data_IF_328064727313
#
_entry.id   IF_328064727313
#
_cell.length_a   1.000
_cell.length_b   1.000
_cell.length_c   1.000
_cell.angle_alpha   90.00
_cell.angle_beta   90.00
_cell.angle_gamma   90.00
#
_symmetry.space_group_name_H-M   'P 1'
#
loop_
_entity.id
_entity.type
_entity.pdbx_description
1 polymer ?
#
# COMPACT_ATOMS: atom_id res chain seq x y z
N UNK A 1 7.28 -33.98 -12.04
CA UNK A 1 8.29 -33.30 -12.68
C UNK A 1 8.64 -33.59 -14.10
N UNK A 2 8.43 -32.17 -14.67
CA UNK A 2 8.99 -32.05 -15.93
C UNK A 2 10.10 -31.89 -15.73
N UNK A 3 11.46 -32.22 -15.49
CA UNK A 3 12.63 -32.06 -15.31
C UNK A 3 13.61 -31.98 -14.00
N UNK A 4 14.15 -33.67 -13.64
CA UNK A 4 14.98 -33.25 -12.32
C UNK A 4 15.96 -32.80 -11.92
N UNK A 5 16.82 -31.63 -13.15
CA UNK A 5 17.79 -31.12 -12.90
C UNK A 5 16.90 -29.30 -11.89
N UNK A 6 15.91 -29.32 -12.65
CA UNK A 6 15.15 -28.15 -11.85
C UNK A 6 14.26 -27.96 -10.78
N UNK A 7 14.53 -29.01 -9.95
CA UNK A 7 14.42 -29.04 -8.70
C UNK A 7 14.39 -28.01 -7.78
N UNK A 8 15.90 -27.67 -7.81
CA UNK A 8 16.04 -26.69 -7.13
C UNK A 8 15.18 -25.12 -7.26
N UNK A 9 14.53 -25.44 -8.26
CA UNK A 9 13.63 -23.74 -8.46
C UNK A 9 12.59 -24.19 -7.68
N UNK A 10 12.17 -24.57 -7.26
CA UNK A 10 10.93 -24.94 -5.54
C UNK A 10 11.29 -24.44 -4.84
N UNK A 11 12.99 -24.97 -4.43
CA UNK A 11 13.63 -24.65 -3.20
C UNK A 11 14.00 -23.15 -3.39
N UNK A 12 14.59 -22.11 -4.49
CA UNK A 12 14.56 -21.23 -4.61
C UNK A 12 13.01 -20.36 -4.65
N UNK A 13 12.25 -20.54 -5.13
CA UNK A 13 10.63 -20.00 -4.57
C UNK A 13 10.46 -19.85 -3.52
N UNK A 14 10.35 -20.78 -3.00
CA UNK A 14 10.01 -20.97 -1.58
C UNK A 14 10.79 -20.04 -0.77
N UNK A 15 12.40 -19.86 -0.57
CA UNK A 15 12.94 -19.00 0.00
C UNK A 15 12.75 -17.69 -0.15
N UNK A 16 12.58 -16.92 -1.61
CA UNK A 16 11.99 -16.29 -2.00
C UNK A 16 10.62 -15.35 -1.63
N UNK A 17 10.03 -16.70 -1.25
CA UNK A 17 8.25 -16.64 -1.10
C UNK A 17 8.48 -16.17 0.84
N UNK A 18 9.93 -16.73 1.33
CA UNK A 18 10.00 -16.58 2.62
C UNK A 18 10.63 -15.10 3.35
N UNK A 19 11.62 -14.66 2.13
CA UNK A 19 11.82 -13.35 2.48
C UNK A 19 11.08 -11.86 1.97
N UNK A 20 9.99 -12.00 0.94
CA UNK A 20 9.05 -11.30 1.06
C UNK A 20 8.02 -11.26 1.89
N UNK A 21 7.45 -12.27 2.68
CA UNK A 21 6.81 -12.55 3.81
C UNK A 21 7.03 -11.99 4.96
N UNK A 22 8.22 -11.72 4.78
CA UNK A 22 8.74 -10.86 6.47
C UNK A 22 8.51 -9.31 6.17
N UNK A 23 8.71 -8.92 4.43
CA UNK A 23 8.50 -7.28 4.56
C UNK A 23 6.83 -7.47 4.79
N UNK A 24 6.00 -8.27 4.15
CA UNK A 24 4.77 -7.77 3.94
C UNK A 24 4.26 -8.40 5.33
N UNK A 25 4.73 -8.79 6.53
CA UNK A 25 4.34 -9.33 7.78
C UNK A 25 4.76 -7.63 8.78
N UNK A 26 5.62 -7.03 8.16
CA UNK A 26 6.11 -5.90 8.50
C UNK A 26 4.98 -4.90 8.32
N UNK A 27 4.26 -4.63 7.38
CA UNK A 27 3.04 -3.88 6.78
C UNK A 27 1.76 -4.06 7.28
N UNK A 28 1.22 -5.62 7.35
CA UNK A 28 0.48 -5.80 8.02
C UNK A 28 0.49 -5.50 9.98
N UNK A 29 1.71 -5.66 10.55
CA UNK A 29 1.81 -5.23 11.51
C UNK A 29 1.61 -3.40 11.60
N UNK A 30 1.89 -2.69 10.90
CA UNK A 30 1.80 -1.60 10.64
C UNK A 30 -0.11 -0.98 10.45
N UNK A 31 -0.22 -1.76 9.61
CA UNK A 31 -1.17 -1.01 8.93
C UNK A 31 -2.86 -1.87 10.46
N UNK A 32 -2.65 -3.21 10.88
CA UNK A 32 -3.42 -2.94 12.14
C UNK A 32 -3.08 -2.21 13.37
N UNK A 33 -2.14 -1.90 13.90
CA UNK A 33 -1.51 -0.19 13.73
C UNK A 33 -2.97 1.07 13.92
N UNK A 34 -2.65 1.11 12.62
CA UNK A 34 -3.42 2.11 12.14
C UNK A 34 -5.14 2.13 12.46
N UNK A 35 -5.59 0.60 11.74
CA UNK A 35 -6.86 0.41 11.95
C UNK A 35 -6.91 0.51 13.38
N UNK A 36 -6.42 -0.03 14.40
CA UNK A 36 -7.01 0.19 16.37
C UNK A 36 -6.75 1.75 16.64
N UNK A 37 -5.82 2.29 16.16
CA UNK A 37 -5.64 3.67 16.02
C UNK A 37 -6.67 4.77 15.88
N UNK A 38 -7.41 4.03 14.60
CA UNK A 38 -8.67 4.75 13.97
C UNK A 38 -10.13 4.76 14.54
N UNK A 39 -10.15 4.09 15.82
CA UNK A 39 -11.35 4.37 16.43
C UNK A 39 -11.11 4.89 18.05
N UNK A 40 -9.97 6.03 17.77
CA UNK A 40 -10.10 6.96 18.55
C UNK A 40 -10.63 8.07 17.93
N UNK A 41 -10.88 9.45 19.00
CA UNK A 41 -11.28 10.48 18.75
C UNK A 41 -10.56 11.75 19.85
N UNK A 42 -10.08 12.34 19.36
CA UNK A 42 -9.08 12.80 17.83
C UNK A 42 -8.40 11.57 17.19
N UNK A 43 -8.32 11.36 15.93
CA UNK A 43 -7.23 10.65 15.30
C UNK A 43 -5.86 11.32 16.24
N UNK A 44 -5.20 10.27 16.21
CA UNK A 44 -3.20 10.33 16.24
C UNK A 44 -2.52 11.14 15.51
N UNK A 45 -3.13 11.38 14.44
CA UNK A 45 -2.12 11.76 13.56
C UNK A 45 -2.69 13.15 12.96
N UNK A 46 -4.10 13.32 13.51
CA UNK A 46 -4.87 14.84 13.05
C UNK A 46 -4.09 15.98 13.91
N UNK A 47 -3.76 15.42 15.24
CA UNK A 47 -3.03 16.60 16.03
C UNK A 47 -1.59 16.70 16.77
N UNK A 48 -1.11 17.96 16.33
CA UNK A 48 0.51 17.80 17.07
C UNK A 48 0.62 17.48 18.69
N UNK A 49 1.70 16.43 18.85
CA UNK A 49 1.74 15.98 20.41
C UNK A 49 2.55 17.38 20.48
N UNK A 50 2.84 17.61 22.05
CA UNK A 50 3.59 18.34 22.80
C UNK A 50 5.13 17.93 22.66
N UNK A 51 5.21 16.82 22.51
CA UNK A 51 6.51 16.43 22.29
C UNK A 51 6.89 16.27 21.49
N UNK A 52 6.43 16.77 20.40
CA UNK A 52 6.75 16.83 18.82
C UNK A 52 7.41 18.75 18.59
N UNK A 53 8.19 18.70 18.19
CA UNK A 53 9.14 20.16 18.10
C UNK A 53 8.43 21.65 17.36
N UNK A 54 8.12 22.47 17.93
CA UNK A 54 7.72 23.71 17.25
C UNK A 54 7.39 23.62 15.78
N UNK A 55 8.34 22.67 14.90
CA UNK A 55 8.08 22.66 13.34
C UNK A 55 7.05 22.04 12.81
N UNK A 56 6.24 21.17 13.96
CA UNK A 56 5.18 20.50 13.72
C UNK A 56 3.76 21.63 12.96
N UNK A 57 2.90 20.81 12.16
CA UNK A 57 1.79 21.26 11.66
C UNK A 57 0.66 20.42 11.50
N UNK A 58 -0.53 21.01 11.99
CA UNK A 58 -1.55 19.89 12.71
C UNK A 58 -2.26 19.90 10.81
N UNK A 59 -2.55 18.07 10.98
CA UNK A 59 -2.89 17.49 9.89
C UNK A 59 -4.30 18.55 9.57
N UNK A 60 -4.89 18.65 10.84
CA UNK A 60 -6.37 19.41 10.67
C UNK A 60 -6.27 21.09 10.31
N UNK A 61 -5.44 21.71 10.39
CA UNK A 61 -5.17 22.71 10.45
C UNK A 61 -4.38 23.55 9.39
N UNK A 62 -3.29 22.33 8.29
CA UNK A 62 -2.51 22.79 7.38
C UNK A 62 -3.77 23.31 6.27
N UNK A 63 -4.96 23.37 5.95
CA UNK A 63 -5.41 24.38 5.00
C UNK A 63 -5.24 25.76 4.91
N UNK A 64 -4.67 26.45 6.33
CA UNK A 64 -4.48 27.92 6.38
C UNK A 64 -2.84 28.61 6.34
N UNK A 65 -1.76 27.51 6.03
CA UNK A 65 -0.59 28.34 6.23
C UNK A 65 -0.16 29.04 4.71
N UNK A 66 0.06 30.29 4.90
CA UNK A 66 0.62 31.69 3.96
C UNK A 66 2.23 31.03 4.35
N UNK A 67 2.50 30.95 2.88
CA UNK A 67 3.80 31.56 2.09
C UNK A 67 4.56 32.57 3.16
N UNK A 68 5.46 31.94 3.83
CA UNK A 68 6.63 32.77 5.26
C UNK A 68 7.26 32.29 6.20
N UNK A 69 8.14 31.24 6.22
CA UNK A 69 9.04 30.82 6.69
C UNK A 69 9.86 29.35 6.41
N UNK A 70 11.41 29.39 6.29
CA UNK A 70 12.18 28.93 5.66
C UNK A 70 12.79 27.70 6.50
N UNK A 71 11.77 27.34 7.64
CA UNK A 71 11.72 26.27 7.95
C UNK A 71 11.04 25.00 7.21
N UNK A 72 11.89 23.79 7.53
CA UNK A 72 10.96 22.86 6.97
C UNK A 72 9.97 22.38 7.91
N UNK A 73 8.79 22.60 7.69
CA UNK A 73 7.52 22.39 8.37
C UNK A 73 7.34 20.63 7.88
N UNK A 74 6.53 19.81 9.37
CA UNK A 74 6.48 18.83 8.74
C UNK A 74 5.33 18.40 9.08
N UNK A 75 4.15 17.50 8.89
CA UNK A 75 2.78 17.02 9.24
C UNK A 75 2.83 16.35 10.18
N UNK A 76 1.71 16.12 11.16
CA UNK A 76 1.61 15.64 12.52
C UNK A 76 1.54 14.10 12.04
N UNK A 77 0.92 13.48 11.12
CA UNK A 77 0.96 12.39 10.42
C UNK A 77 2.59 11.90 9.94
N UNK A 78 2.86 12.49 9.27
CA UNK A 78 4.69 12.41 9.44
C UNK A 78 5.18 11.67 10.34
N UNK A 79 5.44 13.20 11.06
CA UNK A 79 5.56 12.31 12.85
C UNK A 79 5.11 11.26 13.07
N UNK A 80 3.90 10.93 12.98
CA UNK A 80 3.27 10.05 14.16
C UNK A 80 3.63 8.71 13.34
N UNK A 81 3.75 8.87 11.81
CA UNK A 81 4.10 7.60 11.46
C UNK A 81 5.70 7.13 11.67
N UNK A 82 6.48 8.18 11.40
CA UNK A 82 8.22 8.53 11.66
C UNK A 82 8.38 8.19 12.95
N UNK A 83 7.80 8.82 14.33
CA UNK A 83 8.50 8.79 15.55
C UNK A 83 7.63 8.13 16.40
N UNK A 84 6.36 7.82 16.27
CA UNK A 84 5.48 6.75 17.31
C UNK A 84 5.06 5.42 16.96
N UNK A 85 4.94 5.21 15.15
CA UNK A 85 4.80 4.40 14.49
C UNK A 85 5.78 2.85 14.58
N UNK A 86 7.00 3.72 13.95
CA UNK A 86 8.20 3.18 13.21
C UNK A 86 9.28 3.25 14.57
N UNK A 87 9.60 4.40 15.09
CA UNK A 87 10.11 4.74 15.82
C UNK A 87 11.92 4.46 15.24
N UNK A 88 11.36 4.88 14.17
CA UNK A 88 13.26 5.81 12.94
C UNK A 88 14.39 6.01 13.74
N UNK A 89 15.05 5.32 14.02
CA UNK A 89 16.34 5.49 14.40
C UNK A 89 17.28 6.46 13.69
N UNK A 90 18.10 7.50 13.87
CA UNK A 90 18.69 8.42 12.99
C UNK A 90 19.94 7.53 12.35
N UNK A 91 20.57 6.60 13.13
CA UNK A 91 21.26 5.39 12.42
C UNK A 91 21.66 4.14 12.70
N UNK A 92 22.06 3.22 11.91
CA UNK A 92 21.97 1.91 11.90
C UNK A 92 23.34 1.33 12.93
N UNK A 93 24.24 2.41 13.13
CA UNK A 93 25.38 1.92 13.95
C UNK A 93 24.95 1.61 15.45
N UNK A 94 24.24 1.93 15.85
CA UNK A 94 23.87 1.60 17.46
C UNK A 94 22.81 0.53 17.91
N UNK A 95 22.79 -0.73 16.49
CA UNK A 95 21.75 -1.81 15.87
C UNK A 95 20.55 -1.17 16.08
N UNK A 96 19.72 -2.25 15.74
CA UNK A 96 18.17 -2.70 15.08
C UNK A 96 17.29 -2.17 16.37
N UNK A 97 17.87 -2.05 17.74
CA UNK A 97 17.02 -2.08 18.82
C UNK A 97 16.07 -3.38 19.34
N UNK A 98 15.31 -3.18 20.55
CA UNK A 98 13.89 -3.55 20.31
C UNK A 98 13.40 -3.89 19.52
N UNK A 99 12.38 -5.03 19.02
CA UNK A 99 11.09 -4.76 18.57
C UNK A 99 10.17 -4.02 19.70
N UNK A 100 9.50 -3.23 18.97
CA UNK A 100 8.06 -2.39 19.98
C UNK A 100 7.12 -3.37 19.90
N UNK A 101 6.88 -3.75 21.42
CA UNK A 101 5.57 -4.42 21.77
C UNK A 101 4.45 -4.26 21.38
N UNK A 102 4.08 -3.06 21.09
CA UNK A 102 3.31 -2.82 20.44
C UNK A 102 2.45 -3.44 18.93
N UNK A 103 3.63 -3.11 17.83
CA UNK A 103 3.79 -3.35 17.46
C UNK A 103 3.35 -4.82 16.51
N UNK A 104 4.16 -5.79 17.30
CA UNK A 104 4.26 -7.14 17.71
C UNK A 104 3.06 -7.84 18.30
N UNK A 105 2.24 -7.14 19.31
CA UNK A 105 0.66 -7.24 19.51
C UNK A 105 -0.06 -7.44 18.03
N UNK A 106 0.11 -6.26 17.60
CA UNK A 106 -0.80 -5.51 16.24
C UNK A 106 -0.71 -6.91 15.35
N UNK A 107 1.02 -7.41 15.53
CA UNK A 107 1.17 -8.50 14.19
C UNK A 107 0.68 -9.72 14.44
N UNK A 108 0.58 -9.98 15.83
CA UNK A 108 0.02 -11.25 16.48
C UNK A 108 -1.51 -11.72 15.62
N UNK A 109 -2.36 -10.30 15.74
CA UNK A 109 -3.39 -10.41 15.17
C UNK A 109 -3.90 -11.11 13.59
N UNK A 110 -3.47 -10.46 12.84
CA UNK A 110 -3.64 -10.90 11.69
C UNK A 110 -2.61 -12.13 11.31
N UNK A 111 -1.68 -12.62 12.07
CA UNK A 111 -0.92 -13.79 12.13
C UNK A 111 -1.74 -15.08 12.31
N UNK A 112 -2.66 -14.46 13.59
CA UNK A 112 -3.60 -15.60 14.04
C UNK A 112 -4.64 -16.01 13.18
N UNK A 113 -5.24 -14.66 12.06
CA UNK A 113 -6.11 -14.77 11.32
C UNK A 113 -5.49 -15.71 10.15
N UNK A 114 -4.75 -15.72 9.68
CA UNK A 114 -4.18 -16.17 8.61
C UNK A 114 -3.89 -17.23 8.96
N UNK A 115 -3.35 -18.39 10.38
CA UNK A 115 -3.20 -19.65 10.51
C UNK A 115 -4.64 -20.30 10.91
N UNK A 116 -5.65 -19.49 11.15
CA UNK A 116 -6.84 -20.26 11.38
C UNK A 116 -7.67 -20.59 9.91
N UNK A 117 -7.19 -19.41 9.09
CA UNK A 117 -7.68 -19.89 7.51
C UNK A 117 -7.43 -21.01 6.49
N UNK A 118 -6.09 -20.86 7.05
CA UNK A 118 -4.89 -22.09 7.04
C UNK A 118 -5.28 -23.70 7.77
N UNK A 119 -6.13 -23.68 8.75
CA UNK A 119 -6.06 -24.98 9.60
C UNK A 119 -7.23 -26.11 8.40
N UNK A 120 -7.86 -25.83 7.60
CA UNK A 120 -8.81 -26.42 6.79
C UNK A 120 -8.20 -26.51 5.70
N UNK A 121 -7.30 -26.17 5.28
CA UNK A 121 -6.05 -26.00 3.93
C UNK A 121 -6.80 -25.15 3.14
N UNK A 122 -6.90 -25.35 1.47
CA UNK A 122 -7.43 -24.78 0.59
C UNK A 122 -9.34 -24.36 0.33
N UNK A 123 -10.17 -25.28 0.97
CA UNK A 123 -11.54 -25.67 1.67
C UNK A 123 -11.80 -24.41 2.37
N UNK A 124 -10.97 -23.90 3.40
CA UNK A 124 -11.42 -22.82 4.16
C UNK A 124 -10.68 -21.37 3.81
N UNK A 125 -9.83 -21.60 3.30
CA UNK A 125 -8.79 -20.14 2.28
C UNK A 125 -9.27 -19.80 1.13
N UNK A 126 -10.94 -21.17 0.55
CA UNK A 126 -11.24 -20.43 -0.62
C UNK A 126 -12.60 -20.01 -0.61
N UNK A 127 -13.06 -20.11 0.80
CA UNK A 127 -14.45 -19.33 1.23
C UNK A 127 -14.30 -17.92 2.05
N UNK A 128 -12.90 -18.19 2.85
CA UNK A 128 -12.03 -16.37 3.10
C UNK A 128 -12.49 -15.60 2.38
N UNK A 129 -11.04 -16.34 0.54
CA UNK A 129 -11.29 -15.31 -0.74
C UNK A 129 -12.28 -15.05 -1.14
N UNK A 130 -13.73 -15.02 -0.73
CA UNK A 130 -14.68 -14.62 -1.44
C UNK A 130 -14.68 -13.36 -0.67
N UNK A 131 -14.82 -13.02 0.33
CA UNK A 131 -15.07 -11.64 1.11
C UNK A 131 -13.64 -11.08 1.24
N UNK A 132 -12.35 -11.71 0.83
CA UNK A 132 -10.61 -10.88 0.91
C UNK A 132 -10.85 -10.37 -1.08
N UNK A 133 -11.48 -10.98 -1.47
CA UNK A 133 -11.38 -10.45 -2.89
C UNK A 133 -12.48 -9.49 -3.27
N UNK A 134 -13.61 -9.32 -2.48
CA UNK A 134 -14.90 -8.61 -2.91
C UNK A 134 -15.06 -7.38 -2.20
N UNK A 135 -14.64 -7.21 -1.10
CA UNK A 135 -14.59 -6.59 0.05
C UNK A 135 -13.51 -5.38 0.17
N UNK A 136 -12.38 -5.65 -0.56
CA UNK A 136 -11.60 -4.56 -1.27
C UNK A 136 -12.60 -3.23 -2.27
N UNK A 137 -12.78 -4.04 -3.47
CA UNK A 137 -13.81 -3.53 -4.19
C UNK A 137 -14.65 -2.65 -3.77
N UNK A 138 -15.31 -3.02 -2.96
CA UNK A 138 -16.55 -1.96 -1.97
C UNK A 138 -15.90 -0.98 -1.18
N UNK A 139 -14.84 -0.87 -0.90
CA UNK A 139 -14.04 0.08 0.32
C UNK A 139 -13.18 0.50 -1.57
N UNK A 140 -13.10 0.39 -2.37
CA UNK A 140 -12.36 1.21 -3.59
C UNK A 140 -13.64 1.83 -3.69
N UNK A 141 -14.83 1.46 -4.56
CA UNK A 141 -15.62 2.09 -4.46
C UNK A 141 -16.82 3.00 -3.62
N UNK A 142 -16.46 3.45 -2.74
CA UNK A 142 -16.64 4.38 -1.42
C UNK A 142 -15.66 5.05 -1.51
N UNK A 143 -13.89 4.77 -1.45
CA UNK A 143 -13.23 5.69 -1.75
C UNK A 143 -13.17 6.24 -2.99
N UNK A 144 -13.74 5.88 -4.36
CA UNK A 144 -13.83 6.47 -5.33
C UNK A 144 -15.23 7.61 -5.47
N UNK A 145 -16.09 7.67 -4.48
CA UNK A 145 -16.96 8.33 -4.62
C UNK A 145 -16.90 9.70 -3.41
N UNK A 146 -15.91 8.91 -2.90
CA UNK A 146 -15.66 10.52 -1.84
C UNK A 146 -14.48 11.13 -2.51
N UNK A 147 -13.48 10.25 -3.36
CA UNK A 147 -12.71 11.18 -4.18
C UNK A 147 -12.76 12.00 -5.15
N UNK A 148 -14.29 11.72 -5.42
CA UNK A 148 -14.98 12.23 -6.84
C UNK A 148 -15.56 13.60 -6.08
N UNK A 149 -16.30 13.49 -5.01
CA UNK A 149 -17.32 14.44 -4.02
C UNK A 149 -16.01 15.54 -3.23
N UNK A 150 -14.39 15.43 -3.74
CA UNK A 150 -13.45 16.11 -2.83
C UNK A 150 -13.35 17.47 -4.07
N UNK A 151 -12.84 18.33 -3.44
CA UNK A 151 -13.03 20.00 -4.38
C UNK A 151 -11.09 19.71 -4.81
N UNK A 152 -10.78 19.62 -5.71
CA UNK A 152 -9.06 19.71 -6.57
C UNK A 152 -9.09 18.48 -6.92
N UNK A 153 -9.80 16.86 -6.20
CA UNK A 153 -9.58 16.25 -7.01
C UNK A 153 -9.12 15.38 -8.37
N UNK A 154 -10.35 16.89 -9.54
CA UNK A 154 -9.97 16.46 -11.18
C UNK A 154 -9.00 16.75 -11.24
N UNK A 155 -8.40 17.76 -10.58
CA UNK A 155 -6.82 17.86 -11.35
C UNK A 155 -5.52 16.73 -11.15
N UNK A 156 -5.84 15.99 -9.93
CA UNK A 156 -5.15 15.23 -9.45
C UNK A 156 -5.40 13.60 -10.28
N UNK A 157 -6.60 13.78 -10.54
CA UNK A 157 -6.80 12.00 -11.74
C UNK A 157 -6.70 12.59 -13.03
N UNK A 158 -6.27 13.91 -13.60
CA UNK A 158 -6.29 14.49 -14.58
C UNK A 158 -4.47 14.23 -14.55
N UNK A 159 -3.82 14.23 -13.50
CA UNK A 159 -2.43 14.70 -13.57
C UNK A 159 -2.16 13.06 -14.16
N UNK A 160 -2.97 12.10 -13.18
CA UNK A 160 -2.63 10.72 -13.32
C UNK A 160 -2.93 10.03 -14.98
N UNK A 161 -3.71 10.37 -15.93
CA UNK A 161 -4.03 10.09 -17.00
C UNK A 161 -3.45 11.02 -18.00
N UNK A 162 -2.77 11.88 -17.63
CA UNK A 162 -2.15 12.95 -19.23
C UNK A 162 -0.98 12.47 -19.33
N UNK A 163 -1.15 11.80 -20.49
CA UNK A 163 0.24 11.23 -21.55
C UNK A 163 1.41 11.98 -21.92
N UNK A 164 2.86 11.68 -21.43
CA UNK A 164 3.47 11.90 -21.75
C UNK A 164 4.38 11.53 -23.20
N UNK A 165 4.27 11.36 -24.28
CA UNK A 165 4.11 10.87 -25.28
C UNK A 165 6.04 10.90 -25.37
N UNK A 166 6.68 11.63 -25.29
CA UNK A 166 8.23 12.03 -24.96
C UNK A 166 9.11 10.50 -24.15
N UNK A 167 8.44 10.61 -23.58
CA UNK A 167 8.74 9.05 -22.03
C UNK A 167 8.60 8.09 -22.70
N UNK A 168 7.86 7.78 -23.92
CA UNK A 168 7.79 6.37 -24.54
C UNK A 168 9.24 5.77 -24.61
N UNK A 169 10.06 6.77 -24.94
CA UNK A 169 11.41 6.36 -26.01
C UNK A 169 12.68 6.00 -25.16
N UNK A 170 11.61 6.12 -23.55
CA UNK A 170 13.05 6.13 -22.31
C UNK A 170 13.16 5.04 -21.81
N UNK A 171 14.07 4.07 -22.38
CA UNK A 171 14.19 2.63 -21.73
C UNK A 171 13.65 1.96 -20.43
N UNK A 172 14.01 3.03 -19.70
CA UNK A 172 13.66 3.29 -18.33
C UNK A 172 11.85 2.94 -18.06
N UNK A 173 11.02 3.60 -18.92
CA UNK A 173 9.73 3.82 -18.52
C UNK A 173 9.45 1.74 -18.81
N UNK A 174 9.71 1.29 -20.02
CA UNK A 174 9.90 0.15 -20.14
C UNK A 174 10.21 -1.27 -19.06
N UNK A 175 11.29 -0.94 -18.30
CA UNK A 175 11.86 -1.80 -17.58
C UNK A 175 11.04 -1.65 -16.18
N UNK A 176 10.39 -0.48 -15.94
CA UNK A 176 9.68 0.14 -15.27
C UNK A 176 7.76 -0.71 -15.40
N UNK A 177 7.85 -0.70 -16.30
CA UNK A 177 6.60 -1.31 -17.13
C UNK A 177 6.04 -3.29 -16.59
N UNK A 178 7.13 -3.25 -17.26
CA UNK A 178 7.73 -5.05 -16.81
C UNK A 178 7.76 -5.19 -16.13
N UNK A 179 8.70 -4.67 -14.89
CA UNK A 179 8.80 -4.84 -13.06
C UNK A 179 7.48 -4.86 -12.98
N UNK A 180 6.41 -4.15 -13.12
CA UNK A 180 5.35 -3.50 -12.73
C UNK A 180 4.00 -5.05 -12.68
N UNK A 181 4.22 -5.17 -13.85
CA UNK A 181 3.30 -6.52 -14.43
C UNK A 181 3.71 -7.90 -14.00
N UNK A 182 5.13 -7.81 -13.66
CA UNK A 182 5.72 -9.19 -13.17
C UNK A 182 5.09 -9.00 -11.66
N UNK A 183 5.31 -8.20 -11.03
CA UNK A 183 5.05 -8.22 -9.36
C UNK A 183 3.85 -8.25 -9.26
N UNK A 184 2.72 -7.11 -10.34
CA UNK A 184 1.63 -7.65 -9.80
C UNK A 184 0.88 -8.93 -10.17
N UNK A 185 0.89 -9.36 -11.00
CA UNK A 185 0.48 -10.52 -11.00
C UNK A 185 1.13 -11.61 -10.23
N UNK A 186 2.47 -11.92 -9.53
CA UNK A 186 3.40 -12.12 -8.82
C UNK A 186 3.90 -13.56 -9.73
N UNK A 187 3.94 -13.19 -11.02
CA UNK A 187 4.47 -14.51 -11.75
C UNK A 187 6.04 -15.59 -11.65
N UNK A 188 5.85 -16.58 -11.15
CA UNK A 188 7.48 -17.03 -10.88
C UNK A 188 7.24 -17.26 -9.83
N UNK A 189 6.58 -16.92 -8.80
CA UNK A 189 6.56 -17.14 -7.16
C UNK A 189 6.16 -18.61 -6.58
N UNK A 190 5.26 -19.20 -7.24
CA UNK A 190 4.83 -20.56 -7.25
C UNK A 190 3.37 -20.39 -6.62
N UNK A 191 2.82 -19.32 -6.47
CA UNK A 191 1.52 -18.99 -5.63
C UNK A 191 0.17 -19.78 -6.87
N UNK A 192 0.57 -18.97 -8.37
CA UNK A 192 -0.14 -19.35 -9.15
C UNK A 192 -0.44 -20.92 -9.44
N UNK A 193 0.64 -21.82 -9.26
CA UNK A 193 0.83 -23.00 -9.93
C UNK A 193 0.28 -23.85 -9.17
N UNK A 194 0.55 -23.48 -7.63
CA UNK A 194 0.08 -23.96 -6.27
C UNK A 194 -1.58 -24.31 -6.56
N UNK A 195 -2.46 -22.79 -7.27
CA UNK A 195 -3.82 -22.73 -7.09
C UNK A 195 -4.04 -23.40 -8.01
N UNK A 196 -3.32 -23.75 -9.45
CA UNK A 196 -3.62 -24.38 -10.48
C UNK A 196 -3.75 -25.90 -10.26
N UNK A 197 -2.93 -26.14 -9.56
CA UNK A 197 -2.67 -28.04 -8.83
C UNK A 197 -4.26 -27.98 -8.52
N UNK A 198 -4.67 -27.53 -7.80
CA UNK A 198 -6.17 -27.89 -7.10
C UNK A 198 -7.67 -27.64 -8.25
N UNK A 199 -7.21 -27.39 -9.33
CA UNK A 199 -7.97 -27.23 -10.46
C UNK A 199 -8.29 -28.13 -11.25
N UNK A 200 -9.63 -28.40 -12.04
CA UNK A 200 -9.86 -29.50 -12.99
C UNK A 200 -9.51 -29.60 -14.02
N UNK A 201 -9.10 -30.73 -14.07
CA UNK A 201 -8.01 -31.02 -15.45
C UNK A 201 -8.59 -30.60 -16.60
N UNK A 202 -10.31 -30.33 -17.06
CA UNK A 202 -10.81 -29.98 -18.11
C UNK A 202 -11.29 -28.73 -17.68
N UNK A 203 -10.89 -27.65 -17.20
CA UNK A 203 -10.86 -26.21 -16.45
C UNK A 203 -10.13 -25.62 -17.61
N UNK A 204 -11.08 -24.51 -18.29
CA UNK A 204 -10.40 -23.60 -19.22
C UNK A 204 -9.59 -22.73 -18.62
N UNK A 205 -8.16 -22.92 -17.97
CA UNK A 205 -7.46 -21.97 -17.79
C UNK A 205 -7.05 -20.47 -18.36
N UNK A 206 -6.93 -20.66 -19.91
CA UNK A 206 -6.83 -19.80 -20.84
C UNK A 206 -8.27 -18.34 -20.60
N UNK A 207 -9.60 -18.92 -20.11
CA UNK A 207 -10.29 -18.38 -19.95
C UNK A 207 -9.54 -16.97 -18.75
N UNK A 208 -9.39 -18.31 -17.41
CA UNK A 208 -9.18 -17.76 -16.22
C UNK A 208 -8.07 -16.68 -16.18
N UNK A 209 -6.99 -17.00 -16.81
CA UNK A 209 -5.83 -16.23 -17.00
C UNK A 209 -6.34 -14.59 -17.58
N UNK A 210 -6.94 -15.04 -18.74
CA UNK A 210 -7.08 -13.45 -19.42
C UNK A 210 -7.72 -12.81 -18.79
N UNK A 211 -8.88 -13.53 -17.69
CA UNK A 211 -10.24 -12.30 -16.93
C UNK A 211 -9.04 -12.39 -15.70
N UNK A 212 -8.27 -12.66 -15.34
CA UNK A 212 -7.14 -12.43 -13.80
C UNK A 212 -6.18 -11.29 -14.05
N UNK A 213 -5.85 -11.12 -15.53
CA UNK A 213 -4.60 -10.24 -15.82
C UNK A 213 -5.33 -8.98 -16.08
N UNK A 214 -6.79 -8.78 -16.79
CA UNK A 214 -7.61 -7.76 -17.06
C UNK A 214 -7.85 -6.85 -15.91
N UNK A 215 -8.58 -7.87 -15.11
CA UNK A 215 -8.76 -7.52 -13.37
C UNK A 215 -7.86 -7.03 -12.96
N UNK A 216 -6.65 -7.54 -13.03
CA UNK A 216 -5.41 -6.63 -12.59
C UNK A 216 -5.14 -5.26 -12.34
N UNK A 217 -4.99 -5.44 -14.38
CA UNK A 217 -4.74 -3.70 -14.66
C UNK A 217 -5.75 -2.86 -14.83
N UNK A 218 -7.11 -3.46 -14.45
CA UNK A 218 -8.26 -2.21 -14.61
C UNK A 218 -8.33 -2.26 -12.76
N UNK A 219 -7.92 -2.79 -11.80
CA UNK A 219 -8.33 -2.57 -10.60
C UNK A 219 -6.90 -1.77 -10.14
N UNK A 220 -5.62 -1.86 -10.86
CA UNK A 220 -4.64 -1.23 -10.46
C UNK A 220 -4.82 0.65 -11.12
N UNK A 221 -5.68 0.66 -12.34
CA UNK A 221 -5.85 1.75 -13.04
C UNK A 221 -6.97 2.56 -12.15
N UNK A 222 -7.76 1.45 -11.72
CA UNK A 222 -8.94 2.48 -10.79
C UNK A 222 -8.31 2.55 -9.43
N UNK A 223 -7.44 1.87 -8.70
CA UNK A 223 -6.41 2.50 -7.55
C UNK A 223 -6.12 3.42 -7.52
N UNK A 224 -5.36 3.68 -8.83
CA UNK A 224 -4.45 4.40 -9.16
C UNK A 224 -5.02 6.24 -9.41
N UNK A 225 -6.11 5.90 -10.16
CA UNK A 225 -7.06 7.01 -9.91
C UNK A 225 -7.56 7.79 -8.59
N UNK A 226 -8.25 6.50 -7.53
CA UNK A 226 -8.95 6.87 -6.26
C UNK A 226 -7.27 7.77 -5.57
N UNK A 227 -6.05 7.01 -5.54
CA UNK A 227 -4.64 7.80 -5.02
C UNK A 227 -4.68 9.00 -5.70
N UNK A 228 -4.75 9.18 -6.71
CA UNK A 228 -4.24 10.49 -7.34
C UNK A 228 -5.83 11.69 -6.96
N UNK A 229 -6.76 10.97 -7.24
CA UNK A 229 -7.73 12.14 -6.98
C UNK A 229 -7.61 12.50 -5.61
N UNK A 230 -7.22 11.81 -4.08
CA UNK A 230 -7.05 12.02 -3.09
C UNK A 230 -5.89 12.83 -2.89
N UNK A 231 -4.60 12.92 -3.80
CA UNK A 231 -3.55 13.14 -3.62
C UNK A 231 -3.54 14.76 -4.26
N UNK A 232 -5.02 15.29 -5.66
CA UNK A 232 -5.12 16.26 -5.98
C UNK A 232 -5.93 17.23 -5.02
N UNK A 233 -6.48 16.40 -3.96
CA UNK A 233 -7.17 17.16 -2.96
C UNK A 233 -6.28 17.84 -2.20
N UNK A 234 -5.55 16.89 -1.60
CA UNK A 234 -4.35 17.62 -1.01
C UNK A 234 -3.38 18.29 -1.17
N UNK A 235 -3.39 18.64 -2.45
CA UNK A 235 -2.35 19.56 -3.56
C UNK A 235 -3.35 21.15 -3.22
N UNK A 236 -4.60 20.96 -3.68
CA UNK A 236 -5.60 21.91 -3.47
C UNK A 236 -5.78 22.31 -2.54
N UNK A 237 -5.39 21.61 -0.96
CA UNK A 237 -6.04 22.13 0.06
C UNK A 237 -4.78 23.33 0.60
N UNK A 238 -3.42 22.78 0.56
CA UNK A 238 -2.07 22.66 0.72
C UNK A 238 -1.75 23.74 0.01
N UNK A 239 -1.95 24.27 -0.90
CA UNK A 239 -1.68 25.56 -2.08
C UNK A 239 -0.69 24.83 -2.60
N UNK A 240 -0.20 23.34 -2.94
CA UNK A 240 1.20 23.44 -3.55
C UNK A 240 1.23 23.39 -4.92
N UNK A 241 2.04 24.05 -5.47
CA UNK A 241 2.56 24.44 -7.15
C UNK A 241 2.44 23.17 -7.81
N UNK A 242 2.87 22.05 -7.20
CA UNK A 242 3.09 20.77 -7.52
C UNK A 242 2.65 19.48 -7.27
N UNK A 243 1.94 18.40 -7.73
CA UNK A 243 1.54 17.55 -7.40
C UNK A 243 2.99 16.63 -7.00
N UNK A 244 4.06 16.68 -7.75
CA UNK A 244 5.03 15.94 -7.40
C UNK A 244 5.66 15.72 -6.04
N UNK A 245 5.30 17.30 -5.65
CA UNK A 245 6.38 17.38 -4.21
C UNK A 245 5.49 17.08 -2.74
N UNK A 246 3.74 16.54 -3.21
CA UNK A 246 2.94 16.00 -2.21
C UNK A 246 3.34 14.21 -2.57
N UNK A 247 3.32 13.65 -3.30
CA UNK A 247 3.32 12.43 -3.37
C UNK A 247 4.97 11.93 -2.56
N UNK A 248 4.30 11.34 -1.40
CA UNK A 248 5.68 10.28 -0.77
C UNK A 248 5.88 8.90 -1.59
N UNK A 249 6.54 8.64 -1.93
CA UNK A 249 6.57 7.01 -2.24
C UNK A 249 6.76 5.93 -1.42
N UNK A 250 6.33 4.75 -1.98
CA UNK A 250 6.76 3.40 -0.74
C UNK A 250 5.12 3.74 0.38
N UNK A 251 5.77 2.90 1.33
CA UNK A 251 4.96 3.15 2.53
C UNK A 251 4.12 4.38 2.97
N UNK A 252 4.89 5.67 2.40
CA UNK A 252 4.64 6.90 3.08
C UNK A 252 3.63 7.67 2.41
N UNK A 253 3.31 6.93 1.35
CA UNK A 253 1.87 7.38 0.33
C UNK A 253 0.67 6.70 1.09
N UNK A 254 0.52 5.99 1.84
CA UNK A 254 -0.70 5.60 2.45
C UNK A 254 -0.43 5.62 3.95
N UNK A 255 0.40 5.69 4.74
CA UNK A 255 0.59 5.81 6.08
C UNK A 255 0.57 7.24 6.73
N UNK A 256 1.45 7.85 5.62
CA UNK A 256 1.26 9.75 5.96
C UNK A 256 0.23 10.64 4.85
N UNK A 257 0.47 10.31 3.18
CA UNK A 257 -0.22 11.42 2.50
C UNK A 257 -2.09 11.07 2.76
N UNK A 258 -2.43 9.73 2.44
CA UNK A 258 -3.46 9.42 2.94
C UNK A 258 -4.14 9.95 4.35
N UNK A 259 -3.58 9.41 5.61
CA UNK A 259 -4.23 9.95 7.04
C UNK A 259 -3.68 11.85 6.71
N UNK A 260 -3.39 12.33 6.32
CA UNK A 260 -3.15 13.69 6.40
C UNK A 260 -4.23 14.58 5.75
N UNK A 261 -4.87 13.39 4.21
CA UNK A 261 -6.23 13.68 3.64
C UNK A 261 -7.30 13.26 4.22
N UNK A 262 -7.19 13.19 5.55
CA UNK A 262 -8.84 12.20 5.85
C UNK A 262 -8.88 12.67 7.06
#
# INVERSE_FOLDING_TARGET
DASPAMRGIGYGQTYSTFIVMTYYASLMGVTMRYLVASFGDPLPWSECKDSWNATCIDSRLAVNMVEGDNATKVSSAELYFVNDVLKEADSIDDGIGSPDWRLVLCLLIPWTCICLTLVKGIKSSGKVAYFLAIFPYVVMLVLLIRACTLEGAGAGMLYFIKPQWDRIFEAKVWYAAVTQVFFSLTVCFGNVMMYSSYNRFTNNVNRDVTVVTIMDTLTSMLAGLIVFGVIGHLAHVTNAPDLSKVVRGGGGLAFITYPDAI
#
